data_IF_797214708865
#
_entry.id   IF_797214708865
#
_cell.length_a   1.000
_cell.length_b   1.000
_cell.length_c   1.000
_cell.angle_alpha   90.00
_cell.angle_beta   90.00
_cell.angle_gamma   90.00
#
_symmetry.space_group_name_H-M   'P 1'
#
loop_
_entity.id
_entity.type
_entity.pdbx_description
1 polymer ?
#
# COMPACT_ATOMS: atom_id res chain seq x y z
N UNK A 1 -6.83 -1.77 22.76
CA UNK A 1 -6.28 -2.84 21.87
C UNK A 1 -5.18 -2.61 21.13
N UNK A 2 -3.96 -3.23 21.77
CA UNK A 2 -3.09 -3.40 20.87
C UNK A 2 -2.52 -4.22 20.11
N UNK A 3 -2.58 -3.92 18.87
CA UNK A 3 -2.02 -4.97 17.73
C UNK A 3 -1.15 -5.56 17.15
N UNK A 4 -0.45 -6.32 16.82
CA UNK A 4 0.67 -6.94 16.42
C UNK A 4 0.45 -7.30 14.50
N UNK A 5 1.55 -6.43 14.02
CA UNK A 5 1.83 -6.59 12.65
C UNK A 5 3.04 -7.63 12.56
N UNK A 6 2.63 -8.62 11.80
CA UNK A 6 3.12 -9.56 11.64
C UNK A 6 3.99 -9.54 10.08
N UNK A 7 5.69 -9.95 10.64
CA UNK A 7 5.87 -10.00 9.10
C UNK A 7 6.94 -11.31 8.78
N UNK A 8 7.65 -11.67 7.43
CA UNK A 8 8.39 -12.58 7.45
C UNK A 8 10.13 -11.93 7.40
N UNK A 9 10.42 -13.12 7.61
CA UNK A 9 12.21 -12.92 7.03
C UNK A 9 12.41 -13.57 6.05
N UNK A 10 13.28 -13.34 5.20
CA UNK A 10 13.95 -13.49 3.94
C UNK A 10 14.73 -14.86 4.42
N UNK A 11 14.62 -16.07 3.62
CA UNK A 11 14.73 -17.49 3.77
C UNK A 11 16.10 -17.99 2.97
N UNK A 12 16.61 -17.29 1.92
CA UNK A 12 17.22 -17.61 1.45
C UNK A 12 19.11 -17.68 2.49
N UNK A 13 20.04 -18.25 1.38
CA UNK A 13 21.16 -18.46 2.05
C UNK A 13 21.91 -17.03 1.58
N UNK A 14 22.64 -15.67 2.74
CA UNK A 14 22.94 -14.62 2.16
C UNK A 14 24.36 -14.44 2.43
N UNK A 15 25.08 -14.19 1.67
CA UNK A 15 26.42 -13.72 1.87
C UNK A 15 27.14 -11.78 1.85
N UNK A 16 27.18 -11.64 3.15
CA UNK A 16 27.52 -10.61 2.95
C UNK A 16 26.47 -9.34 3.68
N UNK A 17 25.18 -9.75 3.46
CA UNK A 17 23.85 -9.19 4.14
C UNK A 17 23.69 -9.80 5.00
N UNK A 18 22.60 -9.59 5.85
CA UNK A 18 21.64 -10.02 6.86
C UNK A 18 20.71 -10.23 6.13
N UNK A 19 19.66 -11.40 6.79
CA UNK A 19 18.58 -12.03 5.87
C UNK A 19 17.04 -10.71 6.79
N UNK A 20 16.79 -10.18 6.10
CA UNK A 20 16.01 -8.89 6.68
C UNK A 20 14.12 -9.75 6.91
N UNK A 21 14.00 -8.68 8.10
CA UNK A 21 12.62 -8.62 7.82
C UNK A 21 12.08 -6.97 8.34
N UNK A 22 11.21 -6.92 8.01
CA UNK A 22 10.48 -5.42 8.21
C UNK A 22 10.20 -5.20 9.49
N UNK A 23 9.92 -5.77 10.38
CA UNK A 23 10.32 -5.69 12.32
C UNK A 23 11.90 -5.48 12.63
N UNK A 24 12.89 -5.46 11.41
CA UNK A 24 14.30 -5.13 12.16
C UNK A 24 14.49 -3.92 12.11
N UNK A 25 13.48 -2.81 11.44
CA UNK A 25 14.00 -1.60 11.59
C UNK A 25 13.03 -0.76 12.37
N UNK A 26 12.41 -1.56 13.58
CA UNK A 26 11.48 -0.86 14.50
C UNK A 26 12.87 -1.20 15.85
N UNK A 27 12.61 -0.36 16.72
CA UNK A 27 13.68 -0.89 17.99
C UNK A 27 13.14 -1.99 19.08
N UNK A 28 13.98 -2.93 19.19
CA UNK A 28 13.37 -4.29 19.61
C UNK A 28 13.23 -3.82 21.15
N UNK A 29 12.41 -4.37 21.72
CA UNK A 29 11.66 -4.19 23.46
C UNK A 29 12.70 -4.10 24.23
N UNK A 30 14.13 -4.92 24.24
CA UNK A 30 15.09 -5.09 25.12
C UNK A 30 15.59 -3.76 24.99
N UNK A 31 15.66 -2.60 23.74
CA UNK A 31 16.51 -1.59 23.51
C UNK A 31 16.22 -0.55 24.82
N UNK A 32 14.57 -0.76 25.29
CA UNK A 32 14.14 0.29 25.89
C UNK A 32 14.03 1.98 25.67
N UNK A 33 14.05 1.73 23.94
CA UNK A 33 13.66 2.84 23.35
C UNK A 33 12.27 2.64 22.91
N UNK A 34 11.28 4.12 22.81
CA UNK A 34 10.21 4.52 22.35
C UNK A 34 10.86 4.49 21.23
N UNK A 35 10.04 3.93 20.13
CA UNK A 35 10.04 3.89 18.30
C UNK A 35 8.72 3.39 18.09
N UNK A 36 8.14 3.83 16.72
CA UNK A 36 6.77 4.10 16.45
C UNK A 36 6.60 3.77 15.08
N UNK A 37 5.25 2.90 14.84
CA UNK A 37 4.78 2.68 13.78
C UNK A 37 3.81 3.49 13.19
N UNK A 38 3.42 3.45 11.51
CA UNK A 38 2.03 4.25 10.91
C UNK A 38 2.04 3.14 10.57
N UNK A 39 0.36 3.38 9.77
CA UNK A 39 0.08 3.21 8.53
C UNK A 39 -1.44 4.26 8.31
N UNK A 40 -1.03 4.08 6.67
CA UNK A 40 -2.27 4.41 6.39
C UNK A 40 -3.06 3.83 4.56
N UNK A 41 -4.32 4.24 4.46
CA UNK A 41 -5.19 3.87 3.43
C UNK A 41 -5.57 5.05 2.81
N UNK A 42 -5.54 4.75 1.16
CA UNK A 42 -6.21 5.76 0.05
C UNK A 42 -6.58 5.13 -0.84
N UNK A 43 -8.01 5.61 -1.46
CA UNK A 43 -8.35 5.41 -2.61
C UNK A 43 -8.16 6.44 -3.66
N UNK A 44 -8.36 6.68 -5.03
CA UNK A 44 -8.23 7.70 -5.86
C UNK A 44 -10.20 8.47 -5.83
N UNK A 45 -11.13 7.35 -5.30
CA UNK A 45 -12.25 8.50 -5.30
C UNK A 45 -13.06 6.61 -4.98
N UNK A 46 -14.03 6.69 -4.33
CA UNK A 46 -15.14 5.57 -4.53
C UNK A 46 -16.10 5.34 -5.07
N UNK A 47 -15.71 6.65 -6.32
CA UNK A 47 -17.05 6.47 -7.29
C UNK A 47 -16.54 6.20 -8.69
N UNK A 48 -15.44 5.25 -8.49
CA UNK A 48 -14.35 4.78 -9.66
C UNK A 48 -15.68 4.09 -10.15
N UNK A 49 -16.09 2.74 -9.53
CA UNK A 49 -17.04 1.96 -10.40
C UNK A 49 -18.31 2.62 -10.80
N UNK A 50 -18.64 3.60 -10.51
CA UNK A 50 -19.86 3.84 -10.66
C UNK A 50 -20.31 4.97 -12.10
N UNK A 51 -18.61 5.22 -12.14
CA UNK A 51 -17.86 6.25 -13.28
C UNK A 51 -17.83 4.76 -14.61
N UNK A 52 -16.91 3.92 -14.20
CA UNK A 52 -16.63 2.89 -14.97
C UNK A 52 -17.63 2.48 -15.88
N UNK A 53 -19.03 1.94 -15.03
CA UNK A 53 -20.27 1.35 -15.08
C UNK A 53 -21.26 2.07 -15.96
N UNK A 54 -20.81 3.59 -15.96
CA UNK A 54 -21.70 4.12 -16.88
C UNK A 54 -20.94 3.96 -18.58
N UNK A 55 -20.08 3.77 -18.32
CA UNK A 55 -18.83 4.17 -19.93
C UNK A 55 -19.53 2.58 -20.55
N UNK A 56 -19.13 1.30 -19.33
CA UNK A 56 -19.51 -0.08 -19.82
C UNK A 56 -21.03 0.11 -20.42
N UNK A 57 -22.11 0.53 -19.85
CA UNK A 57 -23.04 0.55 -20.12
C UNK A 57 -23.56 1.58 -21.50
N UNK A 58 -22.45 2.32 -21.84
CA UNK A 58 -22.07 2.64 -23.35
C UNK A 58 -22.08 2.31 -24.33
N UNK A 59 -21.54 1.17 -24.19
CA UNK A 59 -20.30 0.03 -25.08
C UNK A 59 -18.91 1.22 -25.05
N UNK A 60 -18.70 1.63 -24.37
CA UNK A 60 -17.68 2.84 -24.24
C UNK A 60 -16.37 2.18 -23.71
N UNK A 61 -15.68 0.99 -24.07
CA UNK A 61 -14.72 0.53 -23.11
C UNK A 61 -13.39 1.31 -23.15
N UNK A 62 -13.23 2.16 -24.37
CA UNK A 62 -11.81 3.36 -23.97
C UNK A 62 -12.13 4.35 -23.00
N UNK A 63 -12.68 4.85 -22.77
CA UNK A 63 -13.38 5.11 -21.32
C UNK A 63 -13.29 4.87 -20.25
N UNK A 64 -14.23 3.50 -20.29
CA UNK A 64 -13.77 2.74 -19.06
C UNK A 64 -12.77 2.50 -18.83
N UNK A 65 -12.00 2.04 -19.63
CA UNK A 65 -10.14 1.54 -19.36
C UNK A 65 -9.22 3.14 -18.77
N UNK A 66 -9.48 4.21 -19.35
CA UNK A 66 -8.74 5.48 -18.99
C UNK A 66 -9.35 5.72 -17.64
N UNK A 67 -11.11 5.75 -16.84
CA UNK A 67 -10.99 6.45 -15.79
C UNK A 67 -11.10 5.34 -14.89
N UNK A 68 -10.45 4.18 -14.89
CA UNK A 68 -9.68 3.14 -13.69
C UNK A 68 -8.32 3.59 -13.73
N UNK A 69 -7.72 3.84 -14.95
CA UNK A 69 -6.42 4.11 -14.92
C UNK A 69 -5.99 5.23 -14.29
N UNK A 70 -6.59 6.35 -14.68
CA UNK A 70 -6.72 7.43 -13.90
C UNK A 70 -6.73 7.71 -12.28
N UNK A 71 -8.44 6.84 -12.06
CA UNK A 71 -8.21 6.59 -10.62
C UNK A 71 -6.94 6.01 -10.08
N UNK A 72 -6.95 4.87 -10.47
CA UNK A 72 -5.08 4.39 -10.05
C UNK A 72 -4.22 5.24 -10.03
N UNK A 73 -3.70 6.12 -11.08
CA UNK A 73 -2.74 7.09 -10.80
C UNK A 73 -3.11 8.22 -9.53
N UNK A 74 -3.96 8.38 -9.06
CA UNK A 74 -4.75 9.12 -8.00
C UNK A 74 -4.26 8.63 -7.08
N UNK A 75 -5.01 7.20 -6.90
CA UNK A 75 -4.60 6.72 -5.58
C UNK A 75 -2.97 6.66 -5.57
N UNK A 76 -2.31 6.18 -6.33
CA UNK A 76 -0.81 6.25 -6.08
C UNK A 76 -0.01 7.62 -5.87
N UNK A 77 -0.76 8.71 -6.31
CA UNK A 77 -0.24 10.07 -6.22
C UNK A 77 -0.79 10.11 -4.75
N UNK A 78 -1.81 10.00 -3.95
CA UNK A 78 -2.26 10.01 -2.79
C UNK A 78 -1.30 9.60 -2.32
N UNK A 79 -0.98 8.23 -2.28
CA UNK A 79 -0.21 7.34 -1.60
C UNK A 79 1.64 8.19 -1.73
N UNK A 80 1.95 8.39 -2.63
CA UNK A 80 3.27 9.58 -2.70
C UNK A 80 3.24 10.68 -1.89
N UNK A 81 1.79 11.23 -1.45
CA UNK A 81 1.81 12.87 -0.89
C UNK A 81 1.86 12.12 0.98
N UNK A 82 1.33 11.33 1.33
CA UNK A 82 0.66 11.08 2.20
C UNK A 82 2.40 10.16 3.55
N UNK A 83 2.95 9.81 2.32
CA UNK A 83 4.36 8.71 3.13
C UNK A 83 5.08 10.12 3.47
#
# INVERSE_FOLDING_TARGET
MLTVSHHLRQQTEKVGFANYCLADFVAPKLSGKADYIGAFAVTGGLEEDALADAYEAQHDDYNKIMIKAIADRLAEAFCRVSA
#
